data_IF_271589910453
#
_entry.id   IF_271589910453
#
_cell.length_a   1.000
_cell.length_b   1.000
_cell.length_c   1.000
_cell.angle_alpha   90.00
_cell.angle_beta   90.00
_cell.angle_gamma   90.00
#
_symmetry.space_group_name_H-M   'P 1'
#
loop_
_entity.id
_entity.type
_entity.pdbx_description
1 polymer ?
#
# COMPACT_ATOMS: atom_id res chain seq x y z
N UNK A 1 11.11 -3.49 5.78
CA UNK A 1 12.91 -3.42 6.53
C UNK A 1 13.51 -5.17 5.88
N UNK A 2 13.23 -6.46 5.96
CA UNK A 2 13.89 -7.16 5.35
C UNK A 2 14.57 -7.89 3.89
N UNK A 3 13.70 -6.80 3.13
CA UNK A 3 14.60 -6.36 1.78
C UNK A 3 15.61 -5.55 1.87
N UNK A 4 15.81 -4.43 3.00
CA UNK A 4 16.95 -3.91 2.74
C UNK A 4 17.88 -4.40 4.08
N UNK A 5 17.59 -5.57 4.43
CA UNK A 5 18.56 -6.47 5.65
C UNK A 5 18.49 -6.04 6.80
N UNK A 6 17.08 -5.42 7.33
CA UNK A 6 17.24 -4.93 8.01
C UNK A 6 16.39 -5.80 9.36
N UNK A 7 16.77 -5.86 10.73
CA UNK A 7 15.69 -6.54 11.55
C UNK A 7 14.85 -5.48 12.62
N UNK A 8 14.06 -5.68 12.46
CA UNK A 8 12.79 -4.41 13.17
C UNK A 8 12.97 -5.48 14.66
N UNK A 9 13.22 -4.87 15.37
CA UNK A 9 12.79 -4.80 17.03
C UNK A 9 11.71 -4.70 17.63
N UNK A 10 11.02 -3.66 16.97
CA UNK A 10 9.20 -2.70 17.69
C UNK A 10 8.83 -2.24 16.47
N UNK A 11 7.81 -2.71 16.59
CA UNK A 11 6.50 -2.06 15.56
C UNK A 11 6.02 -1.79 16.00
N UNK A 12 4.78 -0.32 16.22
CA UNK A 12 4.36 0.35 17.03
C UNK A 12 3.44 0.95 15.67
N UNK A 13 1.85 0.62 15.97
CA UNK A 13 0.71 0.57 15.74
C UNK A 13 -0.48 1.35 15.90
N UNK A 14 -0.90 2.49 15.60
CA UNK A 14 -2.17 3.10 15.75
C UNK A 14 -3.45 3.03 14.72
N UNK A 15 -4.61 3.18 15.17
CA UNK A 15 -5.75 3.16 14.46
C UNK A 15 -6.75 4.73 14.92
N UNK A 16 -7.04 5.67 14.27
CA UNK A 16 -7.71 6.83 14.93
C UNK A 16 -8.54 6.66 14.03
N UNK A 17 -10.13 7.22 14.39
CA UNK A 17 -11.22 7.38 13.53
C UNK A 17 -10.98 8.90 12.70
N UNK A 18 -11.69 8.89 11.77
CA UNK A 18 -12.15 10.42 10.44
C UNK A 18 -13.20 10.51 10.77
N UNK A 19 -13.49 11.38 11.46
CA UNK A 19 -14.83 12.09 11.70
C UNK A 19 -15.31 12.85 10.97
N UNK A 20 -15.88 12.93 10.08
CA UNK A 20 -16.41 14.45 8.70
C UNK A 20 -17.24 15.01 9.57
N UNK A 21 -16.70 16.38 8.62
CA UNK A 21 -17.77 17.54 9.36
C UNK A 21 -18.86 17.61 8.24
N UNK A 22 -19.05 17.07 6.95
CA UNK A 22 -20.20 17.09 5.88
C UNK A 22 -20.66 15.55 5.66
N UNK A 23 -21.51 15.60 5.17
CA UNK A 23 -22.45 14.32 4.40
C UNK A 23 -21.50 13.78 3.65
N UNK A 24 -21.04 12.62 3.78
CA UNK A 24 -20.37 12.25 2.56
C UNK A 24 -21.30 10.52 2.19
N UNK A 25 -21.30 10.18 1.13
CA UNK A 25 -21.87 9.08 0.07
C UNK A 25 -21.07 8.56 -0.50
N UNK A 26 -21.19 7.13 -0.51
CA UNK A 26 -20.40 6.31 -1.46
C UNK A 26 -21.13 4.93 -2.13
N UNK A 27 -20.90 4.01 -3.08
CA UNK A 27 -21.64 2.72 -3.48
C UNK A 27 -21.33 1.95 -2.22
N UNK A 28 -21.01 2.02 -1.29
CA UNK A 28 -20.65 0.64 0.04
C UNK A 28 -20.87 1.49 1.43
N UNK A 29 -20.97 3.10 1.27
CA UNK A 29 -22.08 3.14 2.57
C UNK A 29 -21.90 4.71 2.65
N UNK A 30 -23.02 5.70 3.69
CA UNK A 30 -23.15 6.89 4.21
C UNK A 30 -22.56 7.06 5.44
N UNK A 31 -21.83 8.32 5.52
CA UNK A 31 -21.24 8.66 6.84
C UNK A 31 -22.27 10.29 6.91
N UNK A 32 -22.96 10.81 8.30
CA UNK A 32 -23.49 12.26 8.36
C UNK A 32 -22.25 13.00 8.74
N UNK A 33 -22.59 14.59 8.82
CA UNK A 33 -21.85 15.04 9.24
C UNK A 33 -21.70 14.66 10.42
N UNK A 34 -20.64 14.28 11.70
CA UNK A 34 -20.12 14.27 12.84
C UNK A 34 -19.94 12.84 13.25
N UNK A 35 -20.38 11.99 11.98
CA UNK A 35 -19.99 10.09 11.48
C UNK A 35 -18.16 9.93 11.72
N UNK A 36 -18.51 8.83 12.03
CA UNK A 36 -16.58 8.32 11.16
C UNK A 36 -17.17 8.07 10.20
N UNK A 37 -15.95 8.76 8.94
CA UNK A 37 -15.99 8.57 7.59
C UNK A 37 -15.08 7.40 6.99
N UNK A 38 -13.91 7.23 7.78
CA UNK A 38 -12.76 6.30 7.77
C UNK A 38 -11.93 6.22 9.18
N UNK A 39 -10.70 5.66 8.52
CA UNK A 39 -9.97 5.47 9.76
C UNK A 39 -8.65 6.10 9.18
N UNK A 40 -8.05 6.51 10.30
CA UNK A 40 -6.14 6.81 9.76
C UNK A 40 -5.77 5.80 10.80
N UNK A 41 -4.54 4.73 9.66
CA UNK A 41 -3.84 3.88 10.14
C UNK A 41 -2.39 4.49 9.89
N UNK A 42 -1.82 4.13 10.99
CA UNK A 42 -0.28 4.56 11.21
C UNK A 42 0.42 3.28 11.70
N UNK A 43 1.51 3.20 11.23
CA UNK A 43 2.79 2.22 11.44
C UNK A 43 4.16 2.60 11.73
N UNK A 44 5.09 2.50 12.89
CA UNK A 44 6.28 2.66 12.64
C UNK A 44 7.21 1.33 13.04
N UNK A 45 7.85 1.40 12.17
CA UNK A 45 9.30 0.25 12.71
C UNK A 45 10.47 0.58 13.00
N UNK A 46 10.73 0.14 14.18
CA UNK A 46 12.03 0.64 14.54
C UNK A 46 13.27 -0.16 14.55
N UNK A 47 14.37 0.20 14.19
CA UNK A 47 15.62 -0.55 13.52
C UNK A 47 17.04 0.25 15.16
N UNK A 48 17.32 -0.33 15.54
CA UNK A 48 18.29 -0.38 16.60
C UNK A 48 17.89 0.91 17.68
N UNK A 49 16.72 0.84 17.86
CA UNK A 49 16.11 1.78 18.60
C UNK A 49 15.61 2.95 18.27
N UNK A 50 16.07 3.43 16.93
CA UNK A 50 15.67 4.30 15.89
C UNK A 50 14.23 4.09 15.05
N UNK A 51 13.26 4.80 14.82
CA UNK A 51 12.27 4.61 14.10
C UNK A 51 12.98 4.83 12.36
N UNK A 52 12.65 3.63 11.78
CA UNK A 52 13.33 4.25 10.40
C UNK A 52 12.21 3.62 9.18
N UNK A 53 10.91 3.34 9.59
CA UNK A 53 9.89 3.06 8.47
C UNK A 53 8.79 3.93 9.35
N UNK A 54 8.29 4.59 8.35
CA UNK A 54 6.93 5.58 8.87
C UNK A 54 5.92 5.25 7.75
N UNK A 55 4.40 4.58 8.05
CA UNK A 55 3.58 4.17 7.15
C UNK A 55 2.59 4.82 8.04
N UNK A 56 1.82 5.76 7.01
CA UNK A 56 0.21 6.19 6.96
C UNK A 56 -0.73 6.22 5.93
N UNK A 57 -1.90 5.08 6.33
CA UNK A 57 -2.63 4.90 5.90
C UNK A 57 -4.10 5.39 6.29
N UNK A 58 -4.31 6.41 5.58
CA UNK A 58 -6.00 6.98 5.95
C UNK A 58 -6.34 6.03 4.93
N UNK A 59 -8.15 5.77 5.25
CA UNK A 59 -8.66 5.27 4.36
C UNK A 59 -10.09 5.57 4.77
N UNK A 60 -10.87 6.78 3.72
CA UNK A 60 -12.13 7.46 4.17
C UNK A 60 -12.92 7.66 2.68
N UNK A 61 -14.57 7.61 2.69
CA UNK A 61 -15.30 7.96 1.78
C UNK A 61 -15.08 9.23 1.55
N UNK A 62 -15.49 9.42 0.27
CA UNK A 62 -15.46 10.85 -0.18
C UNK A 62 -13.93 12.04 0.20
N UNK A 63 -12.57 11.63 0.13
CA UNK A 63 -12.04 12.40 1.22
C UNK A 63 -11.68 14.15 0.18
N UNK A 64 -12.21 13.60 -0.91
CA UNK A 64 -12.11 15.16 -1.32
C UNK A 64 -13.03 16.23 -1.31
N UNK A 65 -13.96 16.21 -0.69
CA UNK A 65 -15.47 16.91 -0.05
C UNK A 65 -14.86 17.88 1.30
N UNK A 66 -13.61 17.58 1.88
CA UNK A 66 -13.34 17.92 2.80
C UNK A 66 -11.65 18.77 2.59
N UNK A 67 -11.35 18.32 1.18
CA UNK A 67 -10.62 19.31 0.69
C UNK A 67 -8.87 18.51 0.49
N UNK A 68 -9.22 17.09 1.20
CA UNK A 68 -7.79 16.25 1.00
C UNK A 68 -8.01 15.42 -0.44
N UNK A 69 -6.52 16.01 -0.79
CA UNK A 69 -6.39 14.89 -2.14
C UNK A 69 -5.38 13.67 -2.08
N UNK A 70 -5.95 13.01 -2.74
CA UNK A 70 -5.27 11.19 -2.32
C UNK A 70 -4.29 11.42 -3.03
N UNK A 71 -3.24 10.37 -2.87
CA UNK A 71 -2.11 10.42 -3.57
C UNK A 71 -0.90 8.90 -2.98
N UNK A 72 -0.46 8.49 -3.74
CA UNK A 72 0.71 7.86 -2.99
C UNK A 72 1.96 8.21 -2.86
N UNK A 73 2.71 8.21 -1.74
CA UNK A 73 4.25 8.75 -1.37
C UNK A 73 5.22 8.15 -1.15
N UNK A 74 6.16 7.81 -1.20
CA UNK A 74 7.49 7.32 -1.09
C UNK A 74 8.21 8.07 -0.90
N UNK A 75 9.19 8.19 0.20
CA UNK A 75 10.28 8.75 0.81
C UNK A 75 11.43 8.16 1.24
N UNK A 76 12.48 8.42 0.77
CA UNK A 76 13.75 7.35 1.21
C UNK A 76 14.53 8.58 1.49
N UNK A 77 14.92 8.45 2.66
CA UNK A 77 16.09 9.20 3.26
C UNK A 77 17.39 8.44 3.48
N UNK A 78 18.29 8.85 2.33
CA UNK A 78 19.52 8.17 1.75
C UNK A 78 20.45 8.96 1.19
N UNK A 79 21.34 8.30 0.35
CA UNK A 79 22.34 8.71 -0.09
C UNK A 79 22.24 7.90 -1.74
N UNK A 80 21.68 8.27 -3.05
CA UNK A 80 20.55 9.59 -3.14
C UNK A 80 19.66 9.34 -2.36
N UNK A 81 18.93 10.49 -2.03
CA UNK A 81 17.57 10.50 -1.48
C UNK A 81 16.59 10.32 -2.33
N UNK A 82 15.35 10.02 -1.96
CA UNK A 82 14.15 10.08 -3.31
C UNK A 82 13.42 10.16 -2.61
N UNK A 83 12.61 10.93 -3.57
CA UNK A 83 10.91 11.47 -3.26
C UNK A 83 10.18 11.21 -4.32
N UNK A 84 8.99 9.98 -4.29
CA UNK A 84 7.78 9.82 -5.83
C UNK A 84 6.71 10.18 -5.03
N UNK A 85 5.82 10.67 -5.93
CA UNK A 85 4.11 11.02 -5.92
C UNK A 85 3.76 9.95 -6.88
N UNK A 86 2.77 9.14 -6.72
CA UNK A 86 1.77 9.15 -7.34
C UNK A 86 0.42 9.83 -7.49
N UNK A 87 -0.58 10.70 -8.04
CA UNK A 87 -1.52 11.97 -8.01
C UNK A 87 -2.21 11.44 -9.24
N UNK A 88 -3.49 11.28 -9.11
CA UNK A 88 -4.03 10.40 -7.56
C UNK A 88 -3.54 9.21 -7.49
N UNK A 89 -3.46 8.80 -6.24
CA UNK A 89 -3.66 7.35 -5.79
C UNK A 89 -4.13 6.43 -6.85
N UNK A 90 -3.08 4.89 -7.13
CA UNK A 90 -4.01 3.89 -7.79
C UNK A 90 -4.74 3.49 -7.13
N UNK A 91 -6.03 2.80 -7.36
CA UNK A 91 -7.35 2.52 -7.10
C UNK A 91 -6.64 1.32 -6.35
N UNK A 92 -6.99 1.11 -4.92
CA UNK A 92 -6.45 -0.09 -4.85
C UNK A 92 -7.36 -1.54 -4.96
N UNK A 93 -8.54 -1.49 -5.59
CA UNK A 93 -9.31 -2.58 -6.37
C UNK A 93 -8.72 -2.75 -7.53
N UNK A 94 -7.79 -2.24 -7.97
CA UNK A 94 -7.63 -2.00 -9.43
C UNK A 94 -6.06 -2.58 -9.73
N UNK A 95 -5.17 -1.94 -8.46
CA UNK A 95 -3.67 -2.00 -8.17
C UNK A 95 -4.09 -3.51 -7.52
N UNK A 96 -4.96 -4.16 -6.63
CA UNK A 96 -4.85 -5.60 -6.25
C UNK A 96 -4.99 -6.39 -7.31
N UNK A 97 -5.89 -6.16 -8.30
CA UNK A 97 -5.99 -6.88 -9.00
C UNK A 97 -4.59 -7.15 -10.25
N UNK A 98 -4.64 -5.96 -10.27
CA UNK A 98 -2.91 -5.64 -11.54
C UNK A 98 -2.21 -6.63 -11.16
N UNK A 99 -1.72 -6.51 -9.55
CA UNK A 99 -0.75 -6.83 -8.80
C UNK A 99 -0.88 -8.42 -8.73
N UNK A 100 -1.91 -9.23 -8.96
CA UNK A 100 -2.76 -10.55 -8.38
C UNK A 100 -2.42 -11.12 -9.79
N UNK A 101 -3.20 -10.34 -11.17
CA UNK A 101 -2.90 -11.13 -12.06
C UNK A 101 -1.24 -10.91 -12.66
N UNK A 102 -0.09 -9.96 -12.69
CA UNK A 102 0.84 -10.48 -13.14
C UNK A 102 1.66 -11.27 -12.08
N UNK A 103 1.33 -11.26 -11.20
CA UNK A 103 2.24 -12.30 -10.27
C UNK A 103 1.90 -13.59 -10.96
N UNK A 104 1.17 -14.16 -11.55
CA UNK A 104 0.95 -15.50 -11.96
C UNK A 104 1.57 -16.41 -12.24
N UNK A 105 2.42 -16.24 -13.32
CA UNK A 105 3.73 -16.89 -13.75
C UNK A 105 4.80 -16.84 -13.23
N UNK A 106 4.57 -15.78 -12.43
CA UNK A 106 6.11 -15.65 -11.33
C UNK A 106 6.03 -16.48 -10.46
N UNK A 107 4.88 -17.20 -9.76
CA UNK A 107 4.16 -17.99 -8.99
C UNK A 107 4.34 -19.34 -9.39
N UNK A 108 3.42 -19.53 -10.52
CA UNK A 108 3.87 -21.01 -11.28
C UNK A 108 5.52 -21.08 -11.40
N UNK A 109 6.84 -20.38 -11.95
CA UNK A 109 7.92 -20.74 -12.03
C UNK A 109 8.72 -20.94 -10.93
N UNK A 110 8.06 -20.46 -9.64
CA UNK A 110 8.26 -20.49 -8.56
C UNK A 110 8.68 -21.52 -7.98
N UNK A 111 9.83 -21.74 -7.03
CA UNK A 111 10.15 -23.28 -6.70
C UNK A 111 9.06 -23.81 -5.27
N UNK A 112 8.81 -24.99 -5.27
CA UNK A 112 7.56 -25.53 -4.58
C UNK A 112 7.36 -25.09 -3.06
N UNK A 113 6.55 -24.50 -2.11
CA UNK A 113 6.67 -23.97 -0.76
C UNK A 113 5.55 -22.58 -0.87
N UNK A 114 6.05 -22.13 0.55
CA UNK A 114 5.14 -20.84 0.98
C UNK A 114 6.43 -19.58 0.34
N UNK A 115 5.80 -18.81 -0.48
CA UNK A 115 6.34 -17.71 -1.06
C UNK A 115 6.30 -16.22 -0.90
N UNK A 116 7.00 -15.05 -0.67
CA UNK A 116 6.71 -14.39 -0.36
C UNK A 116 7.20 -13.11 -1.65
N UNK A 117 6.62 -11.75 -1.52
CA UNK A 117 7.09 -11.07 -2.42
C UNK A 117 8.67 -10.94 -2.23
N UNK A 118 9.40 -11.36 -1.40
CA UNK A 118 10.84 -11.26 -1.27
C UNK A 118 11.54 -12.48 -2.24
N UNK A 119 11.10 -13.42 -1.91
CA UNK A 119 11.22 -14.54 -3.51
C UNK A 119 10.85 -14.54 -4.06
N UNK A 120 10.13 -13.64 -5.49
CA UNK A 120 9.39 -13.53 -6.35
C UNK A 120 10.01 -12.30 -6.91
N UNK A 121 10.20 -12.28 -8.43
CA UNK A 121 10.69 -11.08 -9.08
C UNK A 121 9.97 -10.06 -9.01
N UNK A 122 10.24 -8.46 -9.04
CA UNK A 122 9.57 -7.10 -8.97
C UNK A 122 9.01 -7.17 -9.91
N UNK A 123 7.37 -7.12 -9.03
CA UNK A 123 6.07 -7.16 -10.12
C UNK A 123 6.41 -5.95 -11.49
N UNK A 124 5.77 -6.16 -12.72
CA UNK A 124 6.18 -5.84 -13.64
C UNK A 124 4.14 -6.10 -14.38
N UNK A 125 4.18 -5.02 -15.37
CA UNK A 125 3.29 -5.26 -16.39
C UNK A 125 3.36 -6.67 -17.20
N UNK A 126 2.53 -7.04 -17.39
CA UNK A 126 2.44 -8.48 -18.24
C UNK A 126 1.93 -8.20 -19.86
N UNK A 127 2.39 -7.75 -20.68
CA UNK A 127 1.97 -7.21 -22.03
C UNK A 127 1.85 -8.45 -23.19
N UNK A 128 0.86 -8.99 -23.56
CA UNK A 128 0.47 -10.17 -24.28
C UNK A 128 -0.43 -11.27 -23.45
N UNK A 129 -0.15 -12.76 -23.65
CA UNK A 129 -0.52 -14.11 -23.39
C UNK A 129 0.70 -14.01 -21.67
N UNK A 130 -0.20 -13.95 -21.00
CA UNK A 130 1.01 -14.44 -20.14
C UNK A 130 1.50 -16.31 -19.87
N UNK A 131 0.94 -16.54 -20.71
CA UNK A 131 1.47 -18.25 -20.37
C UNK A 131 2.57 -18.31 -21.62
N UNK A 132 2.93 -17.23 -22.35
CA UNK A 132 4.55 -16.93 -22.85
C UNK A 132 5.42 -16.84 -21.62
N UNK A 133 4.99 -16.65 -20.78
CA UNK A 133 5.99 -16.40 -19.78
C UNK A 133 6.29 -17.42 -18.41
N UNK A 134 5.45 -18.48 -18.71
CA UNK A 134 5.59 -19.34 -18.45
C UNK A 134 6.74 -20.66 -18.37
N UNK A 135 7.77 -20.80 -17.63
CA UNK A 135 8.69 -21.95 -17.75
C UNK A 135 8.39 -23.31 -17.87
N UNK A 136 9.04 -24.27 -19.16
CA UNK A 136 8.55 -25.53 -19.36
C UNK A 136 9.11 -26.41 -18.98
#
# INVERSE_FOLDING_TARGET
AEALGWKVDKFEQQMKPIVTSVDRKSPYGFAKAGDVAGVNMTGQGYVDGAAKIDMIHPQQIEPELEGTHTGDYIVLKGSPAVSMAINPEVDGGIGTIAMIVNMIPHVINARPGLRTMLDLPVPRAIMGDFRDYIEK
#
